data_IF_792757615742
#
_entry.id   IF_792757615742
#
_cell.length_a   1.000
_cell.length_b   1.000
_cell.length_c   1.000
_cell.angle_alpha   90.00
_cell.angle_beta   90.00
_cell.angle_gamma   90.00
#
_symmetry.space_group_name_H-M   'P 1'
#
loop_
_entity.id
_entity.type
_entity.pdbx_description
1 polymer ?
#
# COMPACT_ATOMS: atom_id res chain seq x y z
N UNK A 1 4.34 8.69 -9.29
CA UNK A 1 4.73 7.93 -7.87
C UNK A 1 6.08 7.72 -8.13
N UNK A 2 6.66 7.72 -6.94
CA UNK A 2 8.20 7.95 -6.67
C UNK A 2 8.76 6.45 -6.56
N UNK A 3 9.26 6.05 -7.24
CA UNK A 3 10.04 4.85 -7.65
C UNK A 3 10.26 4.08 -6.94
N UNK A 4 10.53 4.62 -5.80
CA UNK A 4 11.39 3.70 -3.66
C UNK A 4 9.94 4.48 -3.06
N UNK A 5 8.89 4.71 -3.75
CA UNK A 5 7.69 4.81 -2.15
C UNK A 5 7.19 3.47 -1.65
N UNK A 6 6.86 3.02 -0.55
CA UNK A 6 6.29 1.86 -0.08
C UNK A 6 5.06 1.51 -0.67
N UNK A 7 4.13 2.96 -1.53
CA UNK A 7 3.75 1.96 -2.52
C UNK A 7 3.66 1.25 -3.19
N UNK A 8 4.98 1.67 -3.96
CA UNK A 8 5.47 1.28 -5.62
C UNK A 8 6.19 0.17 -4.97
N UNK A 9 6.72 0.00 -3.99
CA UNK A 9 7.68 -1.40 -3.67
C UNK A 9 6.71 -2.51 -3.20
N UNK A 10 5.40 -2.09 -2.70
CA UNK A 10 4.33 -3.15 -2.39
C UNK A 10 3.66 -3.86 -3.54
N UNK A 11 3.57 -2.93 -4.44
CA UNK A 11 2.35 -2.85 -5.65
C UNK A 11 3.38 -3.80 -6.68
N UNK A 12 4.70 -3.62 -6.31
CA UNK A 12 5.66 -4.50 -7.45
C UNK A 12 5.69 -5.84 -6.93
N UNK A 13 5.77 -5.36 -5.05
CA UNK A 13 6.05 -7.21 -5.03
C UNK A 13 4.71 -7.86 -4.85
N UNK A 14 3.51 -7.21 -5.13
CA UNK A 14 2.28 -8.14 -5.29
C UNK A 14 2.22 -8.51 -6.72
N UNK A 15 2.63 -7.71 -7.76
CA UNK A 15 2.54 -7.82 -9.21
C UNK A 15 3.18 -9.36 -9.71
N UNK A 16 4.99 -9.62 -8.63
CA UNK A 16 5.68 -10.83 -8.63
C UNK A 16 4.86 -11.67 -8.08
N UNK A 17 4.52 -11.26 -7.08
CA UNK A 17 3.59 -12.95 -6.38
C UNK A 17 2.81 -13.06 -7.06
N UNK A 18 2.24 -12.34 -7.59
CA UNK A 18 0.29 -12.94 -8.29
C UNK A 18 0.77 -13.97 -9.51
N UNK A 19 2.40 -13.61 -9.85
CA UNK A 19 2.52 -14.63 -11.44
C UNK A 19 3.16 -16.43 -10.89
N UNK A 20 3.27 -16.11 -9.36
CA UNK A 20 3.34 -17.72 -9.03
C UNK A 20 2.92 -17.47 -7.50
N UNK A 21 1.21 -17.19 -7.28
CA UNK A 21 0.65 -17.41 -6.08
C UNK A 21 1.19 -18.33 -4.90
N UNK A 22 1.29 -19.11 -5.35
CA UNK A 22 1.71 -20.49 -4.02
C UNK A 22 3.47 -20.60 -3.91
N UNK A 23 4.19 -20.26 -4.67
CA UNK A 23 5.68 -19.83 -4.04
C UNK A 23 6.16 -18.87 -3.08
N UNK A 24 6.52 -19.34 -2.19
CA UNK A 24 7.08 -18.34 -1.24
C UNK A 24 8.21 -17.55 -1.08
N UNK A 25 8.63 -16.18 -0.88
CA UNK A 25 9.56 -15.75 -1.19
C UNK A 25 9.88 -15.03 0.22
N UNK A 26 11.16 -14.86 0.43
CA UNK A 26 12.00 -14.59 1.57
C UNK A 26 12.06 -12.70 1.45
N UNK A 27 12.14 -12.61 2.61
CA UNK A 27 12.54 -11.02 2.18
C UNK A 27 14.04 -10.12 1.62
N UNK A 28 14.52 -11.41 1.75
CA UNK A 28 16.18 -11.20 1.09
C UNK A 28 15.73 -11.61 -0.59
N UNK A 29 14.97 -12.13 -1.04
CA UNK A 29 15.02 -12.47 -2.25
C UNK A 29 14.39 -11.42 -2.98
N UNK A 30 12.97 -10.93 -2.27
CA UNK A 30 12.43 -9.93 -2.95
C UNK A 30 12.91 -8.57 -2.61
N UNK A 31 13.66 -7.92 -1.31
CA UNK A 31 14.62 -6.77 -1.51
C UNK A 31 15.97 -6.92 -2.36
N UNK A 32 16.55 -7.73 -3.05
CA UNK A 32 17.70 -8.10 -3.95
C UNK A 32 16.67 -7.96 -5.52
N UNK A 33 15.18 -8.38 -5.71
CA UNK A 33 14.53 -8.43 -6.83
C UNK A 33 14.64 -6.76 -7.14
N UNK A 34 13.72 -5.78 -5.93
CA UNK A 34 13.79 -4.59 -6.14
C UNK A 34 14.47 -3.77 -5.58
N UNK A 35 15.84 -3.75 -5.88
CA UNK A 35 16.72 -2.81 -4.84
C UNK A 35 16.97 -2.41 -4.17
N UNK A 36 16.30 -2.95 -3.37
CA UNK A 36 16.11 -2.66 -1.63
C UNK A 36 16.84 -3.65 -0.35
N UNK A 37 16.47 -3.35 0.32
CA UNK A 37 16.96 -4.01 1.62
C UNK A 37 15.87 -4.66 2.37
N UNK A 38 16.48 -6.26 2.69
CA UNK A 38 15.40 -6.69 4.01
C UNK A 38 14.84 -6.43 4.87
N UNK A 39 15.06 -4.90 5.72
CA UNK A 39 14.85 -4.45 6.15
C UNK A 39 13.43 -3.46 6.03
N UNK A 40 13.49 -3.05 5.18
CA UNK A 40 12.28 -2.45 4.30
C UNK A 40 11.33 -3.02 4.00
N UNK A 41 11.49 -4.59 3.03
CA UNK A 41 10.45 -5.45 2.60
C UNK A 41 10.01 -5.83 3.87
N UNK A 42 10.24 -5.91 4.80
CA UNK A 42 9.97 -6.73 6.13
C UNK A 42 8.91 -5.60 6.79
N UNK A 43 9.55 -4.40 6.64
CA UNK A 43 8.48 -3.17 7.12
C UNK A 43 6.87 -2.99 6.49
N UNK A 44 7.16 -2.91 4.80
CA UNK A 44 6.64 -2.43 4.06
C UNK A 44 5.33 -4.26 3.89
N UNK A 45 5.91 -5.15 3.96
CA UNK A 45 4.75 -6.70 3.64
C UNK A 45 4.40 -6.63 5.21
N UNK A 46 5.16 -6.13 6.27
CA UNK A 46 4.44 -6.74 7.46
C UNK A 46 2.97 -6.05 7.39
N UNK A 47 3.16 -4.47 7.17
CA UNK A 47 1.86 -3.90 7.14
C UNK A 47 1.19 -4.49 5.99
N UNK A 48 1.06 -5.14 5.12
CA UNK A 48 0.09 -5.75 4.30
C UNK A 48 -0.37 -6.75 4.70
N UNK A 49 0.31 -8.09 5.63
CA UNK A 49 -0.13 -8.95 6.24
C UNK A 49 -1.17 -8.85 7.45
N UNK A 50 -0.52 -7.64 8.38
CA UNK A 50 -2.01 -7.25 8.94
C UNK A 50 -2.97 -6.45 8.50
N UNK A 51 -2.90 -6.16 7.16
CA UNK A 51 -4.10 -5.67 6.12
C UNK A 51 -4.84 -7.41 5.61
N UNK A 52 -4.55 -7.89 6.18
CA UNK A 52 -5.00 -9.52 6.02
C UNK A 52 -4.44 -10.10 4.26
N UNK A 53 -3.79 -8.96 3.27
CA UNK A 53 -3.02 -9.28 2.14
C UNK A 53 -2.49 -10.34 1.76
N UNK A 54 -1.33 -10.59 3.12
CA UNK A 54 -0.11 -11.24 2.73
C UNK A 54 -0.04 -12.43 4.29
N UNK A 55 0.23 -13.80 3.84
CA UNK A 55 0.78 -14.52 5.22
C UNK A 55 2.48 -14.55 5.13
N UNK A 56 2.71 -14.79 6.38
CA UNK A 56 4.24 -15.04 6.84
C UNK A 56 4.28 -16.57 7.22
N UNK A 57 5.23 -17.38 6.52
CA UNK A 57 6.05 -18.16 7.28
C UNK A 57 7.10 -18.21 8.35
N UNK A 58 7.50 -19.13 9.38
CA UNK A 58 8.74 -18.60 10.25
C UNK A 58 9.56 -19.55 9.48
N UNK A 59 10.60 -19.84 9.42
CA UNK A 59 12.18 -20.68 9.66
C UNK A 59 12.91 -20.29 8.35
N UNK A 60 13.80 -21.34 8.35
CA UNK A 60 14.50 -21.61 6.76
C UNK A 60 13.78 -21.42 5.83
N UNK A 61 12.60 -22.18 5.26
CA UNK A 61 12.03 -22.23 4.34
C UNK A 61 10.90 -21.19 4.57
N UNK A 62 11.25 -20.22 5.22
CA UNK A 62 9.50 -19.59 5.63
C UNK A 62 9.97 -17.98 4.89
N UNK A 63 8.76 -17.44 4.38
CA UNK A 63 8.84 -16.21 3.72
C UNK A 63 7.46 -15.71 4.02
N UNK A 64 7.21 -15.06 2.62
CA UNK A 64 5.90 -14.18 2.17
C UNK A 64 5.07 -15.20 1.30
N UNK A 65 3.48 -14.69 1.69
CA UNK A 65 2.78 -15.39 0.26
C UNK A 65 1.45 -14.81 0.82
N UNK A 66 0.86 -14.65 -0.94
CA UNK A 66 -0.49 -14.30 -1.30
C UNK A 66 -1.29 -15.16 0.05
N UNK A 67 -2.06 -14.13 0.36
CA UNK A 67 -3.60 -14.70 1.61
C UNK A 67 -4.55 -14.45 0.55
N UNK A 68 -4.60 -14.17 -0.50
CA UNK A 68 -5.78 -14.08 -1.15
C UNK A 68 -5.55 -14.13 -2.85
N UNK A 69 -6.42 -14.56 -3.59
CA UNK A 69 -6.19 -14.93 -4.86
C UNK A 69 -5.92 -12.87 -5.18
N UNK A 70 -5.16 -13.43 -6.24
CA UNK A 70 -4.86 -11.46 -7.01
C UNK A 70 -5.88 -11.26 -7.43
N UNK A 71 -7.05 -11.42 -8.17
CA UNK A 71 -8.37 -11.02 -8.40
C UNK A 71 -8.92 -10.55 -7.56
N UNK A 72 -8.72 -10.81 -5.58
CA UNK A 72 -9.40 -10.45 -4.49
C UNK A 72 -8.77 -9.35 -3.67
N UNK A 73 -7.30 -9.37 -4.39
CA UNK A 73 -6.46 -7.97 -4.02
C UNK A 73 -6.36 -6.49 -5.03
N UNK A 74 -6.96 -5.92 -4.40
CA UNK A 74 -7.22 -4.26 -5.18
C UNK A 74 -6.32 -3.31 -4.89
N UNK A 75 -5.66 -2.47 -5.77
CA UNK A 75 -5.16 -1.11 -5.55
C UNK A 75 -5.01 -0.87 -4.44
N UNK A 76 -6.78 -0.52 -3.81
CA UNK A 76 -7.07 0.45 -2.76
C UNK A 76 -6.74 -0.58 -1.44
N UNK A 77 -7.19 -1.88 -1.77
CA UNK A 77 -6.48 -2.39 -0.74
C UNK A 77 -4.90 -2.14 -0.16
N UNK A 78 -4.03 -2.41 -0.95
CA UNK A 78 -2.85 -1.99 -0.64
C UNK A 78 -2.69 -0.77 -0.29
N UNK A 79 -3.22 0.62 -1.33
CA UNK A 79 -2.68 1.76 -0.60
C UNK A 79 -3.73 2.13 0.66
N UNK A 80 -4.85 1.24 1.44
CA UNK A 80 -5.06 1.64 2.81
C UNK A 80 -4.13 0.85 4.08
N UNK A 81 -3.36 -0.56 3.47
CA UNK A 81 -2.71 -1.14 4.37
C UNK A 81 -1.79 -0.02 4.64
N UNK A 82 -0.76 0.26 3.81
CA UNK A 82 0.07 1.72 3.61
C UNK A 82 -0.39 2.53 5.04
N UNK A 83 0.44 3.39 5.53
CA UNK A 83 0.26 4.94 5.88
C UNK A 83 0.81 5.80 5.32
N UNK A 84 1.19 5.29 3.87
CA UNK A 84 1.30 6.63 2.67
C UNK A 84 0.55 7.05 2.13
N UNK A 85 -0.05 7.95 2.21
CA UNK A 85 -1.28 9.29 1.54
C UNK A 85 -0.44 9.60 0.32
N UNK A 86 -1.35 9.27 -0.62
CA UNK A 86 -0.69 10.24 -1.47
C UNK A 86 -1.53 11.72 -1.78
N UNK A 87 -2.14 11.58 -0.97
CA UNK A 87 -3.21 12.94 -0.52
C UNK A 87 -3.34 13.30 0.71
N UNK A 88 -2.60 13.93 0.76
CA UNK A 88 -2.75 14.86 2.66
C UNK A 88 -4.03 14.52 3.20
N UNK A 89 -4.33 14.02 4.75
CA UNK A 89 -5.52 14.32 5.12
C UNK A 89 -5.49 15.75 5.79
N UNK A 90 -6.41 16.39 5.77
CA UNK A 90 -6.53 17.59 6.14
C UNK A 90 -6.91 17.65 8.15
N UNK A 91 -5.94 16.35 8.33
CA UNK A 91 -6.23 16.35 10.04
C UNK A 91 -4.51 16.94 10.60
N UNK A 92 -5.02 18.29 10.70
CA UNK A 92 -3.44 18.92 11.63
C UNK A 92 -4.19 19.18 13.18
N UNK A 93 -3.41 18.48 13.87
CA UNK A 93 -3.03 18.84 15.08
C UNK A 93 -3.45 20.28 15.79
N UNK A 94 -2.98 21.40 14.56
CA UNK A 94 -3.20 22.70 14.83
C UNK A 94 -4.77 23.23 14.47
N UNK A 95 -5.13 23.36 15.18
CA UNK A 95 -6.50 24.67 14.91
C UNK A 95 -5.84 25.78 14.98
N UNK A 96 -6.26 26.40 14.00
CA UNK A 96 -6.17 28.14 13.82
C UNK A 96 -7.25 28.92 14.74
N UNK A 97 -6.54 29.59 15.54
CA UNK A 97 -6.88 30.44 16.39
C UNK A 97 -7.95 31.46 15.52
N UNK A 98 -7.55 31.77 14.63
CA UNK A 98 -8.27 33.01 13.61
C UNK A 98 -9.69 32.26 12.99
N UNK A 99 -10.57 32.77 13.04
CA UNK A 99 -12.10 32.02 12.15
C UNK A 99 -12.17 31.95 11.10
N UNK A 100 -11.74 32.88 10.58
CA UNK A 100 -10.90 33.15 8.95
C UNK A 100 -10.20 31.81 8.67
N UNK A 101 -9.31 31.45 9.18
CA UNK A 101 -8.37 30.41 8.86
C UNK A 101 -8.84 29.01 9.28
N UNK A 102 -9.99 28.95 10.44
CA UNK A 102 -10.19 27.70 10.71
C UNK A 102 -10.90 27.51 9.36
N UNK A 103 -11.99 28.62 8.86
CA UNK A 103 -12.90 28.20 7.72
C UNK A 103 -12.45 27.30 6.86
N UNK A 104 -11.14 28.63 6.42
CA UNK A 104 -10.52 27.64 5.28
C UNK A 104 -9.60 26.52 5.32
N UNK A 105 -9.53 26.17 6.41
CA UNK A 105 -8.91 24.92 7.13
C UNK A 105 -9.84 23.57 6.81
N UNK A 106 -10.91 23.85 7.20
CA UNK A 106 -11.97 23.47 7.11
C UNK A 106 -12.66 23.04 5.84
N UNK A 107 -12.38 24.09 4.93
CA UNK A 107 -12.69 24.03 3.43
C UNK A 107 -11.84 23.41 2.65
N UNK A 108 -10.57 23.67 3.10
CA UNK A 108 -9.28 22.77 1.93
C UNK A 108 -9.25 21.12 2.78
N UNK A 109 -9.65 20.78 3.95
CA UNK A 109 -9.51 19.37 4.48
C UNK A 109 -11.19 18.39 4.28
N UNK A 110 -11.92 19.50 3.52
CA UNK A 110 -13.37 18.92 3.06
C UNK A 110 -12.70 17.95 1.73
N UNK A 111 -11.94 19.28 0.49
CA UNK A 111 -11.74 19.03 -0.12
C UNK A 111 -10.63 17.85 -0.67
N UNK A 112 -9.91 17.71 0.35
CA UNK A 112 -8.72 16.68 0.29
C UNK A 112 -9.77 15.60 0.89
N UNK A 113 -10.51 15.16 1.94
CA UNK A 113 -11.22 13.75 2.23
C UNK A 113 -11.95 13.54 0.69
N UNK A 114 -12.41 14.71 0.01
CA UNK A 114 -13.08 14.20 -0.84
C UNK A 114 -12.49 13.46 -1.68
N UNK A 115 -10.85 14.06 -2.23
CA UNK A 115 -10.57 13.57 -3.28
C UNK A 115 -9.50 11.89 -3.34
N UNK A 116 -9.31 12.43 -1.86
CA UNK A 116 -9.22 10.98 -1.32
C UNK A 116 -10.07 9.86 -0.99
N UNK A 117 -11.20 10.19 -1.09
CA UNK A 117 -12.25 8.85 -1.05
C UNK A 117 -12.31 9.02 -2.92
N UNK A 118 -12.22 9.66 -3.80
CA UNK A 118 -12.51 9.64 -5.13
C UNK A 118 -11.15 8.33 -5.48
N UNK A 119 -9.98 8.66 -4.88
CA UNK A 119 -8.77 8.27 -5.43
C UNK A 119 -9.16 6.64 -4.48
N UNK A 120 -9.32 6.19 -3.43
CA UNK A 120 -9.50 5.14 -2.94
C UNK A 120 -10.51 4.38 -3.94
N UNK A 121 -11.45 4.59 -4.43
CA UNK A 121 -12.51 4.40 -5.23
C UNK A 121 -11.93 3.57 -6.60
N UNK A 122 -11.50 4.54 -6.99
CA UNK A 122 -11.12 4.38 -8.41
C UNK A 122 -9.53 3.02 -8.02
N UNK A 123 -8.82 3.51 -7.22
CA UNK A 123 -7.89 2.56 -6.68
C UNK A 123 -8.32 0.97 -6.65
N UNK A 124 -9.89 0.94 -6.20
CA UNK A 124 -10.77 -0.39 -5.99
C UNK A 124 -11.20 -1.27 -7.41
N UNK A 125 -11.30 -0.14 -8.37
CA UNK A 125 -11.91 -0.86 -9.31
C UNK A 125 -10.06 -1.67 -10.09
N UNK A 126 -9.17 -1.76 -9.57
CA UNK A 126 -8.56 -2.63 -10.50
C UNK A 126 -7.79 -3.27 -9.36
N UNK A 127 -7.63 -4.56 -9.75
CA UNK A 127 -6.66 -5.72 -9.19
C UNK A 127 -5.89 -5.58 -9.44
N UNK A 128 -4.91 -6.63 -8.27
CA UNK A 128 -3.53 -6.85 -8.33
C UNK A 128 -3.11 -7.54 -9.70
N UNK A 129 -4.23 -8.54 -10.06
CA UNK A 129 -4.13 -9.33 -11.23
C UNK A 129 -3.98 -8.76 -12.47
N UNK A 130 -4.81 -7.47 -12.85
CA UNK A 130 -5.34 -6.80 -13.92
C UNK A 130 -3.65 -6.04 -13.82
N UNK A 131 -2.89 -5.75 -12.76
CA UNK A 131 -1.52 -4.80 -13.15
C UNK A 131 -0.77 -5.99 -13.58
N UNK A 132 -0.30 -7.10 -12.70
CA UNK A 132 0.58 -7.80 -13.79
C UNK A 132 0.41 -7.57 -15.06
N UNK A 133 -0.46 -7.26 -16.14
CA UNK A 133 -0.38 -7.14 -17.05
C UNK A 133 -0.48 -8.68 -17.90
N UNK A 134 -0.51 -8.69 -18.94
CA UNK A 134 -0.64 -10.10 -19.61
C UNK A 134 -0.13 -10.09 -20.50
#
# INVERSE_FOLDING_TARGET
MKRNSRLSLALHTLSHMAGDPDRTRTSSDIAEHAGTNPVVVRRVLGRLREAGLLTSEKGHAGGWRLARVPEAITLADVYLALDERIVASGEDADTPACSVEHELHKRVSNVLQDIERSLVQKLGETSISEVRGT
#
